data_IF_879386946500
#
_entry.id   IF_879386946500
#
_cell.length_a   1.000
_cell.length_b   1.000
_cell.length_c   1.000
_cell.angle_alpha   90.00
_cell.angle_beta   90.00
_cell.angle_gamma   90.00
#
_symmetry.space_group_name_H-M   'P 1'
#
loop_
_entity.id
_entity.type
_entity.pdbx_description
1 polymer ?
#
# COMPACT_ATOMS: atom_id res chain seq x y z
N UNK A 1 -33.93 16.84 28.20
CA UNK A 1 -32.56 17.15 28.36
C UNK A 1 -32.62 16.74 26.43
N UNK A 2 -31.91 17.66 25.50
CA UNK A 2 -31.59 18.03 24.37
C UNK A 2 -30.40 17.11 24.02
N UNK A 3 -30.26 16.00 23.36
CA UNK A 3 -29.01 15.56 22.62
C UNK A 3 -28.82 16.13 21.68
N UNK A 4 -27.84 17.49 22.20
CA UNK A 4 -26.76 18.21 21.27
C UNK A 4 -26.22 17.17 20.42
N UNK A 5 -26.09 17.00 19.00
CA UNK A 5 -25.15 16.29 18.11
C UNK A 5 -24.18 16.88 18.26
N UNK A 6 -23.06 16.34 18.57
CA UNK A 6 -21.81 17.00 18.17
C UNK A 6 -21.60 17.56 16.84
N UNK A 7 -21.18 19.03 17.37
CA UNK A 7 -21.29 20.33 16.27
C UNK A 7 -20.51 19.74 14.95
N UNK A 8 -21.41 19.18 13.57
CA UNK A 8 -20.21 18.80 12.30
C UNK A 8 -19.62 20.42 12.17
N UNK A 9 -18.15 20.04 11.42
CA UNK A 9 -17.86 21.20 10.83
C UNK A 9 -16.92 20.50 10.12
N UNK A 10 -16.50 21.99 8.87
CA UNK A 10 -15.87 21.48 7.73
C UNK A 10 -14.47 20.41 8.39
N UNK A 11 -13.83 20.88 9.71
CA UNK A 11 -12.15 20.00 10.32
C UNK A 11 -13.15 18.55 10.21
N UNK A 12 -14.05 18.31 11.32
CA UNK A 12 -14.70 16.79 11.01
C UNK A 12 -14.37 16.01 9.70
N UNK A 13 -15.36 16.32 8.62
CA UNK A 13 -14.91 15.82 7.12
C UNK A 13 -13.98 16.10 6.84
N UNK A 14 -12.52 17.12 6.90
CA UNK A 14 -11.49 16.71 6.46
C UNK A 14 -10.39 16.03 7.15
N UNK A 15 -11.08 15.46 8.49
CA UNK A 15 -10.12 14.82 9.34
C UNK A 15 -10.79 12.96 9.16
N UNK A 16 -12.34 13.18 8.32
CA UNK A 16 -12.41 11.75 8.09
C UNK A 16 -11.82 10.93 6.79
N UNK A 17 -11.93 12.53 5.56
CA UNK A 17 -11.53 11.85 4.40
C UNK A 17 -9.37 11.89 4.66
N UNK A 18 -9.09 12.12 5.63
CA UNK A 18 -7.04 12.22 6.01
C UNK A 18 -7.26 10.78 6.26
N UNK A 19 -8.24 10.60 7.82
CA UNK A 19 -7.87 8.91 8.12
C UNK A 19 -8.33 7.81 7.34
N UNK A 20 -9.42 8.12 5.98
CA UNK A 20 -9.74 6.81 4.65
C UNK A 20 -8.09 6.89 4.42
N UNK A 21 -8.04 8.31 3.42
CA UNK A 21 -6.72 8.45 2.37
C UNK A 21 -5.48 7.81 3.01
N UNK A 22 -4.72 8.18 4.50
CA UNK A 22 -3.74 7.69 5.01
C UNK A 22 -3.79 6.06 5.25
N UNK A 23 -4.96 5.64 5.52
CA UNK A 23 -5.77 3.80 5.93
C UNK A 23 -5.98 3.72 7.04
N UNK A 24 -5.88 4.76 8.14
CA UNK A 24 -6.44 5.11 9.69
C UNK A 24 -7.47 4.41 9.79
N UNK A 25 -8.78 4.44 8.82
CA UNK A 25 -10.28 4.12 8.70
C UNK A 25 -10.37 3.30 7.12
N UNK A 26 -11.15 2.21 7.29
CA UNK A 26 -11.68 1.76 6.11
C UNK A 26 -12.95 2.69 5.70
N UNK A 27 -13.42 2.22 4.89
CA UNK A 27 -14.91 2.91 4.06
C UNK A 27 -15.86 2.08 5.74
N UNK A 28 -16.32 0.96 5.74
CA UNK A 28 -16.75 0.50 6.52
C UNK A 28 -16.62 1.38 7.64
N UNK A 29 -15.55 1.56 8.18
CA UNK A 29 -15.44 1.91 9.43
C UNK A 29 -15.68 3.72 9.75
N UNK A 30 -15.78 4.06 8.18
CA UNK A 30 -16.15 5.52 8.44
C UNK A 30 -17.86 5.74 8.14
N UNK A 31 -18.63 4.42 7.71
CA UNK A 31 -19.65 4.84 7.42
C UNK A 31 -20.24 4.07 9.16
N UNK A 32 -19.55 3.73 9.42
CA UNK A 32 -20.26 3.19 11.76
C UNK A 32 -19.96 4.26 12.04
N UNK A 33 -19.00 5.01 11.72
CA UNK A 33 -18.62 6.51 12.97
C UNK A 33 -19.71 7.55 12.40
N UNK A 34 -19.86 7.96 11.41
CA UNK A 34 -20.70 8.77 11.29
C UNK A 34 -22.40 8.14 11.11
N UNK A 35 -22.79 7.21 11.08
CA UNK A 35 -24.01 6.45 11.55
C UNK A 35 -24.89 7.60 12.19
N UNK A 36 -25.96 8.06 12.09
CA UNK A 36 -26.90 8.81 12.32
C UNK A 36 -26.72 10.11 12.44
N UNK A 37 -25.23 10.36 11.81
CA UNK A 37 -24.96 11.95 12.01
C UNK A 37 -25.01 12.52 10.42
N UNK A 38 -24.56 11.82 9.90
CA UNK A 38 -24.53 12.09 8.25
C UNK A 38 -24.70 10.49 6.95
N UNK A 39 -25.44 10.81 6.49
CA UNK A 39 -26.61 9.94 5.66
C UNK A 39 -25.12 9.26 4.72
N UNK A 40 -24.71 8.46 4.71
CA UNK A 40 -23.87 7.87 3.83
C UNK A 40 -24.14 6.35 3.61
N UNK A 41 -24.14 6.16 2.36
CA UNK A 41 -24.66 4.91 1.67
C UNK A 41 -23.66 3.83 1.81
N UNK A 42 -24.40 2.95 2.72
CA UNK A 42 -23.74 1.71 2.99
C UNK A 42 -23.72 0.66 1.61
N UNK A 43 -24.33 0.71 0.66
CA UNK A 43 -24.52 -0.44 -0.15
C UNK A 43 -23.46 -0.12 -1.52
N UNK A 44 -22.63 -0.29 -1.31
CA UNK A 44 -21.42 -0.10 -2.91
C UNK A 44 -22.72 -0.34 -4.11
N UNK A 45 -22.76 1.21 -4.75
CA UNK A 45 -23.43 1.16 -5.91
C UNK A 45 -22.41 0.26 -6.64
N UNK A 46 -22.57 -0.12 -8.23
CA UNK A 46 -21.99 -1.34 -9.17
C UNK A 46 -21.43 0.37 -9.91
N UNK A 47 -21.12 1.77 -9.60
CA UNK A 47 -20.28 2.73 -9.79
C UNK A 47 -19.84 2.92 -8.15
N UNK A 48 -18.32 2.22 -8.08
CA UNK A 48 -17.64 2.57 -7.16
C UNK A 48 -17.68 4.47 -6.24
N UNK A 49 -18.86 4.39 -5.85
CA UNK A 49 -19.19 5.94 -4.85
C UNK A 49 -17.85 5.91 -4.04
N UNK A 50 -16.84 6.53 -4.22
CA UNK A 50 -15.53 6.48 -3.39
C UNK A 50 -15.90 7.51 -2.19
N UNK A 51 -15.83 6.87 -0.83
CA UNK A 51 -16.28 7.34 0.26
C UNK A 51 -15.44 8.80 0.17
N UNK A 52 -14.75 9.33 -0.14
CA UNK A 52 -13.84 10.99 -0.19
C UNK A 52 -15.01 11.40 -1.08
N UNK A 53 -15.82 10.99 -1.91
CA UNK A 53 -17.08 12.02 -2.74
C UNK A 53 -18.22 11.73 -1.33
N UNK A 54 -18.36 10.85 -1.11
CA UNK A 54 -19.95 10.75 -0.55
C UNK A 54 -19.74 11.92 0.69
N UNK A 55 -18.65 11.48 1.49
CA UNK A 55 -18.20 12.74 2.45
C UNK A 55 -17.66 13.95 2.12
N UNK A 56 -17.79 14.75 0.79
CA UNK A 56 -17.61 15.84 0.29
C UNK A 56 -18.70 16.06 -0.16
N UNK A 57 -19.62 15.75 -0.80
CA UNK A 57 -21.50 15.70 -1.03
C UNK A 57 -21.80 15.85 0.43
N UNK A 58 -21.63 15.30 1.02
CA UNK A 58 -22.43 15.46 2.69
C UNK A 58 -21.68 16.56 3.06
N UNK A 59 -21.00 17.09 3.10
CA UNK A 59 -20.73 18.19 3.40
C UNK A 59 -21.07 19.43 3.05
N UNK A 60 -20.86 19.55 1.62
CA UNK A 60 -21.63 20.44 0.45
C UNK A 60 -23.31 20.51 0.77
N UNK A 61 -23.88 19.66 1.06
CA UNK A 61 -25.28 19.74 1.75
C UNK A 61 -25.85 20.14 3.21
N UNK A 62 -24.40 19.60 4.17
CA UNK A 62 -24.27 20.74 5.39
C UNK A 62 -24.20 22.25 5.54
N UNK A 63 -23.32 22.43 4.42
CA UNK A 63 -22.61 24.19 4.03
C UNK A 63 -21.78 23.70 3.08
N UNK A 64 -22.68 24.59 1.86
CA UNK A 64 -21.66 25.26 1.03
C UNK A 64 -20.26 25.47 1.14
N UNK A 65 -20.23 26.09 2.47
CA UNK A 65 -18.22 26.55 2.55
C UNK A 65 -17.49 25.37 2.59
N UNK A 66 -18.52 24.32 3.37
CA UNK A 66 -17.44 23.36 3.67
C UNK A 66 -16.60 22.59 2.65
N UNK A 67 -17.51 22.56 1.59
CA UNK A 67 -16.90 21.77 0.59
C UNK A 67 -15.23 22.41 0.07
N UNK A 68 -15.24 24.22 -0.11
CA UNK A 68 -14.41 24.67 0.21
C UNK A 68 -13.06 24.29 0.77
N UNK A 69 -13.54 24.47 2.43
CA UNK A 69 -12.40 24.17 3.09
C UNK A 69 -11.64 22.88 3.03
N UNK A 70 -12.41 21.99 2.54
CA UNK A 70 -12.38 20.39 2.12
C UNK A 70 -10.95 20.20 1.14
N UNK A 71 -11.81 20.90 -0.38
CA UNK A 71 -10.80 21.35 -1.66
C UNK A 71 -9.41 21.76 -1.14
N UNK A 72 -9.54 23.05 -0.22
CA UNK A 72 -8.06 23.81 0.27
C UNK A 72 -7.49 22.84 1.11
N UNK A 73 -7.90 21.71 1.70
CA UNK A 73 -7.12 21.27 3.20
C UNK A 73 -6.69 20.00 2.28
N UNK A 74 -6.99 19.39 1.84
CA UNK A 74 -7.28 18.37 1.08
C UNK A 74 -5.88 18.19 -0.30
N UNK A 75 -5.12 19.52 -0.65
CA UNK A 75 -4.18 20.35 -2.02
C UNK A 75 -2.78 19.51 -1.60
N UNK A 76 -2.64 18.88 -0.21
CA UNK A 76 -0.86 18.36 0.36
C UNK A 76 -1.14 16.79 0.40
N UNK A 77 -0.01 16.10 -0.68
CA UNK A 77 0.24 15.44 -0.69
C UNK A 77 0.58 14.03 0.62
N UNK A 78 1.33 14.97 1.51
CA UNK A 78 1.56 14.58 2.77
C UNK A 78 0.63 13.84 3.61
N UNK A 79 -0.37 14.68 4.14
CA UNK A 79 -1.67 14.03 4.88
C UNK A 79 -2.37 13.70 4.08
N UNK A 80 -2.35 13.23 2.91
CA UNK A 80 -3.39 12.35 2.64
C UNK A 80 -2.79 10.82 1.58
N UNK A 81 -1.18 10.85 1.81
CA UNK A 81 -0.61 9.52 1.27
C UNK A 81 -0.75 8.47 2.24
N UNK A 82 -1.00 7.07 1.72
CA UNK A 82 -1.41 5.67 2.39
C UNK A 82 0.35 5.80 2.88
N UNK A 83 0.23 5.56 4.75
CA UNK A 83 1.33 5.41 5.42
C UNK A 83 1.36 4.06 5.62
N UNK A 84 2.74 3.87 6.22
CA UNK A 84 2.77 1.84 6.64
C UNK A 84 2.09 1.31 7.72
N UNK A 85 1.30 2.28 8.36
CA UNK A 85 0.03 1.75 9.71
C UNK A 85 -0.92 1.76 9.06
N UNK A 86 -1.44 2.71 7.77
CA UNK A 86 -2.32 2.56 7.28
C UNK A 86 -2.52 0.96 6.15
N UNK A 87 -1.02 0.77 5.76
CA UNK A 87 -1.09 -0.46 5.01
C UNK A 87 -1.29 -1.43 5.56
N UNK A 88 -0.79 -1.99 6.69
CA UNK A 88 -1.09 -2.55 8.05
C UNK A 88 -2.69 -2.80 8.03
N UNK A 89 -2.87 -2.08 8.97
CA UNK A 89 -4.48 -1.63 9.11
C UNK A 89 -5.86 -2.49 7.83
N UNK A 90 -5.37 -1.58 6.61
CA UNK A 90 -6.12 -2.23 5.34
C UNK A 90 -5.91 -3.56 5.39
N UNK A 91 -4.76 -4.23 5.41
CA UNK A 91 -4.07 -5.68 5.25
C UNK A 91 -4.66 -6.85 6.62
N UNK A 92 -4.91 -6.36 7.95
CA UNK A 92 -5.11 -6.82 8.67
C UNK A 92 -7.27 -6.79 8.37
N UNK A 93 -7.53 -5.65 7.63
CA UNK A 93 -8.99 -6.32 7.63
C UNK A 93 -9.34 -6.72 6.58
N UNK A 94 -8.72 -6.97 5.22
CA UNK A 94 -8.40 -7.99 4.23
C UNK A 94 -8.44 -9.60 4.67
N UNK A 95 -7.31 -9.67 5.88
CA UNK A 95 -7.39 -10.88 6.03
C UNK A 95 -8.01 -11.23 6.89
N UNK A 96 -8.90 -10.74 7.99
CA UNK A 96 -10.09 -10.73 8.77
C UNK A 96 -11.31 -10.95 7.90
N UNK A 97 -11.54 -10.25 6.94
CA UNK A 97 -12.75 -10.26 6.02
C UNK A 97 -13.42 -9.61 5.92
N UNK A 98 -12.99 -8.71 6.84
CA UNK A 98 -14.54 -7.46 6.80
C UNK A 98 -13.62 -6.31 5.29
N UNK A 99 -12.95 -6.49 4.68
CA UNK A 99 -12.55 -5.49 3.53
C UNK A 99 -12.59 -6.91 2.32
N UNK A 100 -12.53 -6.11 1.08
CA UNK A 100 -12.98 -6.82 0.13
C UNK A 100 -11.35 -6.36 -0.60
N UNK A 101 -11.00 -7.63 -1.35
CA UNK A 101 -9.77 -7.10 -2.42
C UNK A 101 -10.03 -5.56 -3.11
N UNK A 102 -11.38 -5.64 -3.95
CA UNK A 102 -11.51 -4.05 -4.56
C UNK A 102 -11.53 -3.14 -3.89
N UNK A 103 -11.88 -3.33 -2.11
CA UNK A 103 -11.89 -2.09 -1.88
C UNK A 103 -10.11 -1.70 -1.28
N UNK A 104 -9.80 -2.78 -0.84
CA UNK A 104 -8.06 -2.19 -0.97
C UNK A 104 -7.38 -2.10 -1.71
N UNK A 105 -7.64 -2.15 -2.96
CA UNK A 105 -7.05 -1.88 -4.26
C UNK A 105 -7.77 -0.53 -4.49
N UNK A 106 -8.76 -0.24 -4.37
CA UNK A 106 -9.31 0.78 -4.95
C UNK A 106 -8.49 1.79 -3.74
N UNK A 107 -8.78 1.63 -2.50
CA UNK A 107 -7.90 2.68 -1.53
C UNK A 107 -6.51 2.12 -1.76
N UNK A 108 -5.50 1.32 -2.22
CA UNK A 108 -4.19 1.51 -2.68
C UNK A 108 -3.80 2.26 -3.45
N UNK A 109 -4.66 2.85 -4.53
CA UNK A 109 -4.67 3.18 -5.99
C UNK A 109 -5.10 4.42 -6.32
N UNK A 110 -6.21 5.21 -5.31
CA UNK A 110 -6.98 6.55 -5.38
C UNK A 110 -6.04 7.67 -5.85
N UNK A 111 -4.76 8.06 -5.35
CA UNK A 111 -4.08 8.66 -5.54
C UNK A 111 -2.86 8.24 -7.28
N UNK A 112 -2.91 6.97 -8.04
CA UNK A 112 -2.72 7.22 -9.16
C UNK A 112 -3.75 8.10 -10.15
N UNK A 113 -3.25 9.67 -10.04
CA UNK A 113 -4.01 10.43 -11.17
C UNK A 113 -3.32 10.10 -12.73
N UNK A 114 -3.77 10.04 -13.46
CA UNK A 114 -3.73 9.65 -15.29
C UNK A 114 -2.40 9.84 -15.61
N UNK A 115 -1.53 9.01 -15.72
CA UNK A 115 -0.54 9.03 -17.30
C UNK A 115 0.47 9.93 -17.38
N UNK A 116 0.27 10.80 -16.61
CA UNK A 116 1.29 11.80 -16.76
C UNK A 116 2.39 12.89 -15.78
N UNK A 117 1.57 12.53 -14.28
CA UNK A 117 2.70 12.96 -12.97
C UNK A 117 3.33 12.16 -11.89
N UNK A 118 4.78 12.44 -12.26
CA UNK A 118 5.12 10.96 -11.34
C UNK A 118 4.87 10.78 -9.83
N UNK A 119 4.61 10.19 -9.82
CA UNK A 119 4.21 9.73 -8.05
C UNK A 119 5.18 9.01 -7.49
N UNK A 120 6.78 9.30 -7.81
CA UNK A 120 7.99 9.46 -7.16
C UNK A 120 7.84 10.61 -6.24
N UNK A 121 8.24 9.92 -4.96
CA UNK A 121 8.51 10.79 -3.45
C UNK A 121 7.52 10.96 -2.84
N UNK A 122 6.16 10.62 -3.52
CA UNK A 122 4.83 11.36 -2.87
C UNK A 122 4.75 9.80 -1.39
N UNK A 123 5.23 8.85 -1.21
CA UNK A 123 5.56 8.30 -0.38
C UNK A 123 6.82 7.99 0.63
N UNK A 124 6.47 7.67 1.87
CA UNK A 124 7.98 8.08 3.19
C UNK A 124 8.34 6.82 3.25
N UNK A 125 7.58 5.62 2.83
CA UNK A 125 7.90 4.29 2.58
C UNK A 125 8.02 3.42 1.27
N UNK A 126 9.54 2.86 0.75
CA UNK A 126 9.76 2.69 -0.56
C UNK A 126 8.66 1.89 -0.82
N UNK A 127 8.71 0.36 0.21
CA UNK A 127 8.01 -0.37 -0.01
C UNK A 127 6.56 -0.44 -0.06
N UNK A 128 5.89 0.28 0.79
CA UNK A 128 4.58 0.85 0.89
C UNK A 128 4.19 1.41 -0.49
N UNK A 129 5.31 2.53 -1.33
CA UNK A 129 4.75 2.93 -2.27
C UNK A 129 4.99 1.40 -3.44
N UNK A 130 5.82 0.54 -3.51
CA UNK A 130 5.66 -0.79 -4.55
C UNK A 130 4.50 -1.33 -4.40
N UNK A 131 4.04 -1.81 -3.26
CA UNK A 131 3.25 -2.67 -2.63
C UNK A 131 1.49 -1.89 -3.41
N UNK A 132 1.36 -0.50 -3.05
CA UNK A 132 0.20 0.03 -3.51
C UNK A 132 0.42 0.50 -5.11
N UNK A 133 1.30 0.87 -5.62
CA UNK A 133 1.45 1.32 -7.01
C UNK A 133 2.45 0.43 -8.07
N UNK A 134 2.96 -1.15 -7.89
CA UNK A 134 3.40 -1.62 -9.00
C UNK A 134 2.85 -2.85 -8.48
N UNK A 135 3.22 -3.43 -6.92
CA UNK A 135 2.73 -5.18 -6.85
C UNK A 135 1.00 -5.15 -7.24
N UNK A 136 0.07 -5.04 -6.09
CA UNK A 136 -0.84 -4.96 -5.54
C UNK A 136 -1.63 -4.93 -6.89
N UNK A 137 -1.88 -3.68 -8.02
CA UNK A 137 -2.79 -3.97 -9.03
C UNK A 137 -2.44 -4.62 -9.85
N UNK A 138 -1.01 -5.06 -10.46
CA UNK A 138 -0.43 -6.08 -11.03
C UNK A 138 -1.05 -7.10 -10.96
N UNK A 139 -1.10 -8.19 -9.42
CA UNK A 139 -1.12 -9.71 -9.12
C UNK A 139 -1.92 -9.31 -8.35
N UNK A 140 -2.82 -8.77 -7.90
CA UNK A 140 -3.91 -8.46 -6.89
C UNK A 140 -4.90 -10.22 -7.78
N UNK A 141 -5.59 -10.65 -8.64
CA UNK A 141 -5.93 -11.71 -9.33
C UNK A 141 -5.46 -12.88 -9.26
N UNK A 142 -3.61 -12.68 -8.76
CA UNK A 142 -3.30 -13.90 -8.61
C UNK A 142 -2.68 -14.29 -7.02
N UNK A 143 -3.41 -13.37 -5.95
CA UNK A 143 -2.99 -13.00 -4.79
C UNK A 143 -4.20 -13.85 -4.14
N UNK A 144 -4.15 -14.93 -3.41
CA UNK A 144 -4.80 -15.94 -2.53
C UNK A 144 -4.70 -15.58 -0.92
N UNK A 145 -5.45 -15.84 -0.33
CA UNK A 145 -5.52 -15.37 1.12
C UNK A 145 -4.00 -15.37 2.09
N UNK A 146 -3.56 -16.68 1.75
CA UNK A 146 -2.58 -16.87 2.11
C UNK A 146 -1.37 -15.97 1.89
N UNK A 147 -1.05 -15.73 0.39
CA UNK A 147 0.11 -14.51 0.16
C UNK A 147 -0.44 -13.13 0.93
N UNK A 148 -1.64 -12.49 1.10
CA UNK A 148 -1.98 -11.92 1.93
C UNK A 148 -1.49 -11.51 3.07
N UNK A 149 -1.88 -13.20 3.94
CA UNK A 149 -1.08 -12.84 5.35
C UNK A 149 0.12 -12.78 5.24
N UNK A 150 1.05 -13.41 4.36
CA UNK A 150 2.32 -13.39 4.22
C UNK A 150 2.93 -12.29 4.02
N UNK A 151 2.02 -11.45 3.13
CA UNK A 151 2.40 -9.80 3.11
C UNK A 151 2.27 -8.60 4.24
N UNK A 152 1.33 -9.25 4.73
CA UNK A 152 1.04 -8.25 5.96
C UNK A 152 2.25 -8.66 6.99
N UNK A 153 2.45 -10.10 7.50
CA UNK A 153 3.62 -10.99 8.41
C UNK A 153 4.89 -9.88 7.93
N UNK A 154 5.40 -9.61 6.73
CA UNK A 154 6.56 -8.62 5.71
C UNK A 154 6.19 -7.37 7.05
N UNK A 155 5.30 -6.81 6.17
CA UNK A 155 5.21 -5.40 6.66
C UNK A 155 4.97 -5.64 8.09
N UNK A 156 4.51 -6.42 9.21
CA UNK A 156 4.61 -6.58 10.74
C UNK A 156 6.16 -6.56 11.54
N UNK A 157 6.89 -7.22 10.66
CA UNK A 157 8.74 -7.80 11.22
C UNK A 157 8.70 -6.06 11.63
N UNK A 158 8.87 -5.08 10.52
CA UNK A 158 9.64 -4.15 10.27
C UNK A 158 10.91 -4.25 10.48
N UNK A 159 12.13 -4.66 9.56
CA UNK A 159 12.93 -4.82 9.95
C UNK A 159 14.12 -3.33 9.68
N UNK A 160 13.43 -2.47 9.47
CA UNK A 160 13.98 -1.25 9.33
C UNK A 160 14.79 -0.94 8.10
N UNK A 161 14.62 -2.11 6.95
CA UNK A 161 15.02 -2.36 5.59
C UNK A 161 14.13 -2.16 4.86
N UNK A 162 13.79 -1.28 4.20
CA UNK A 162 12.63 -1.01 2.85
C UNK A 162 13.12 -1.43 1.88
N UNK A 163 13.91 -1.75 0.95
CA UNK A 163 14.44 -3.12 -0.21
C UNK A 163 14.40 -3.59 0.03
N UNK A 164 15.12 -4.73 1.12
CA UNK A 164 14.37 -6.17 1.91
C UNK A 164 12.88 -6.60 1.63
N UNK A 165 11.92 -5.47 2.76
CA UNK A 165 10.75 -5.76 2.47
C UNK A 165 10.22 -5.90 0.91
N UNK A 166 10.68 -4.81 0.20
CA UNK A 166 10.01 -4.68 -1.54
C UNK A 166 10.51 -5.58 -2.05
N UNK A 167 11.63 -6.50 -1.60
CA UNK A 167 12.36 -7.74 -2.04
C UNK A 167 11.39 -8.62 -1.59
N UNK A 168 10.89 -8.82 -0.36
CA UNK A 168 10.38 -10.03 0.04
C UNK A 168 9.03 -10.50 -0.51
N UNK A 169 8.45 -9.20 -0.78
CA UNK A 169 6.80 -9.04 -0.95
C UNK A 169 6.53 -9.37 -2.75
N UNK A 170 7.56 -9.15 -3.90
CA UNK A 170 7.72 -9.71 -5.13
C UNK A 170 7.61 -11.16 -4.94
N UNK A 171 8.54 -11.83 -3.86
CA UNK A 171 9.05 -13.14 -3.59
C UNK A 171 8.19 -13.75 -3.12
N UNK A 172 6.64 -13.43 -2.24
CA UNK A 172 5.67 -13.92 -1.86
C UNK A 172 5.22 -15.06 -3.43
N UNK A 173 5.41 -14.54 -4.55
CA UNK A 173 5.05 -14.93 -5.83
C UNK A 173 5.85 -16.08 -6.09
N UNK A 174 5.75 -17.47 -5.94
CA UNK A 174 6.71 -18.49 -6.27
C UNK A 174 7.30 -18.19 -7.78
N UNK A 175 6.70 -17.72 -8.65
CA UNK A 175 7.36 -17.92 -10.16
C UNK A 175 8.30 -16.55 -9.98
N UNK A 176 8.49 -15.86 -9.27
CA UNK A 176 9.30 -14.62 -8.69
C UNK A 176 10.56 -15.33 -7.84
N UNK A 177 10.02 -15.96 -6.92
CA UNK A 177 11.01 -16.84 -6.49
C UNK A 177 11.89 -18.13 -6.87
N UNK A 178 11.38 -18.09 -7.42
CA UNK A 178 11.96 -19.42 -8.20
C UNK A 178 13.14 -18.50 -9.47
N UNK A 179 12.99 -17.31 -10.55
CA UNK A 179 13.44 -16.47 -10.82
C UNK A 179 14.33 -15.90 -10.87
N UNK A 180 14.34 -15.38 -9.26
CA UNK A 180 15.70 -15.05 -8.45
C UNK A 180 16.52 -16.11 -7.92
N UNK A 181 16.15 -16.74 -7.29
CA UNK A 181 17.00 -17.97 -7.34
C UNK A 181 17.86 -18.43 -8.34
N UNK A 182 17.49 -18.53 -9.45
CA UNK A 182 17.88 -19.22 -10.40
C UNK A 182 18.58 -17.77 -10.93
N UNK A 183 18.63 -17.05 -11.08
CA UNK A 183 19.43 -15.61 -11.27
C UNK A 183 20.51 -15.55 -10.30
N UNK A 184 20.30 -15.37 -9.20
CA UNK A 184 21.52 -15.66 -7.88
C UNK A 184 22.71 -16.57 -8.65
N UNK A 185 21.70 -18.10 -8.68
CA UNK A 185 22.97 -18.94 -8.74
C UNK A 185 23.85 -19.37 -9.97
N UNK A 186 23.05 -18.32 -11.39
CA UNK A 186 24.22 -18.38 -12.28
C UNK A 186 25.07 -17.11 -12.47
N UNK A 187 24.42 -16.38 -11.56
CA UNK A 187 25.46 -14.97 -11.04
C UNK A 187 26.50 -15.51 -10.02
N UNK A 188 26.38 -15.99 -8.88
CA UNK A 188 27.16 -16.60 -8.58
C UNK A 188 28.58 -17.91 -8.94
N UNK A 189 27.62 -18.63 -9.93
CA UNK A 189 28.79 -19.05 -10.78
C UNK A 189 29.38 -18.81 -11.75
N UNK A 190 29.43 -17.13 -11.57
CA UNK A 190 30.20 -16.48 -12.67
C UNK A 190 29.82 -16.55 -14.34
N UNK A 191 28.08 -16.79 -14.40
CA UNK A 191 27.59 -17.31 -15.50
C UNK A 191 27.04 -15.90 -16.37
N UNK A 192 26.75 -15.14 -15.50
CA UNK A 192 26.38 -13.53 -15.92
C UNK A 192 27.26 -12.48 -14.66
N UNK A 193 27.15 -11.45 -15.61
CA UNK A 193 28.31 -10.40 -15.00
C UNK A 193 27.07 -9.54 -13.75
N UNK A 194 28.07 -8.57 -13.24
CA UNK A 194 27.72 -7.33 -12.44
C UNK A 194 26.81 -6.50 -13.23
N UNK A 195 27.15 -6.32 -14.42
CA UNK A 195 26.03 -5.69 -15.42
C UNK A 195 24.49 -6.42 -15.75
N UNK A 196 24.62 -7.94 -15.63
CA UNK A 196 23.74 -8.54 -15.71
C UNK A 196 22.94 -8.47 -14.89
N UNK A 197 23.13 -8.42 -13.54
CA UNK A 197 22.58 -8.08 -12.15
C UNK A 197 21.81 -6.70 -12.15
N UNK A 198 22.95 -6.01 -12.06
CA UNK A 198 21.99 -4.39 -12.21
C UNK A 198 20.78 -4.12 -13.28
N UNK A 199 21.35 -4.89 -14.64
CA UNK A 199 19.59 -5.01 -15.40
C UNK A 199 18.75 -5.65 -15.03
N UNK A 200 18.89 -6.72 -14.04
CA UNK A 200 17.76 -7.39 -13.67
C UNK A 200 17.26 -6.96 -12.19
N UNK A 201 18.36 -6.34 -11.70
CA UNK A 201 17.98 -5.69 -10.28
C UNK A 201 16.78 -4.56 -10.42
N UNK A 202 17.07 -3.61 -11.64
CA UNK A 202 16.60 -2.53 -12.37
C UNK A 202 15.53 -2.90 -12.55
N UNK A 203 15.49 -3.74 -13.48
CA UNK A 203 13.87 -4.14 -14.22
C UNK A 203 12.93 -4.90 -12.43
N UNK A 204 13.22 -5.57 -11.74
CA UNK A 204 12.38 -6.54 -10.93
C UNK A 204 12.57 -5.55 -9.53
N UNK A 205 13.35 -4.29 -8.91
CA UNK A 205 13.11 -3.67 -7.97
C UNK A 205 13.75 -1.89 -8.29
N UNK A 206 13.95 -1.36 -9.67
CA UNK A 206 14.15 -0.24 -9.99
C UNK A 206 16.06 0.11 -9.25
N UNK A 207 16.60 -0.61 -9.04
CA UNK A 207 17.80 -0.62 -8.47
C UNK A 207 19.26 -1.23 -8.82
N UNK A 208 20.23 -0.73 -8.17
CA UNK A 208 21.65 -1.56 -8.97
C UNK A 208 22.09 -2.45 -7.75
N UNK A 209 23.02 -3.35 -8.04
CA UNK A 209 23.98 -3.94 -7.43
C UNK A 209 24.75 -3.34 -6.00
N UNK A 210 24.66 -2.46 -5.67
CA UNK A 210 25.21 -1.52 -5.18
C UNK A 210 24.45 -0.80 -4.15
N UNK A 211 23.11 -1.20 -4.35
CA UNK A 211 21.91 -0.39 -3.38
C UNK A 211 20.96 -1.91 -2.70
N UNK A 212 21.55 -3.09 -3.48
CA UNK A 212 21.37 -4.71 -3.18
C UNK A 212 21.46 -4.90 -1.78
N UNK A 213 20.67 -5.30 -0.77
CA UNK A 213 20.84 -5.31 0.07
C UNK A 213 21.63 -6.95 0.63
N UNK A 214 21.80 -7.81 0.08
CA UNK A 214 22.04 -8.89 -0.33
C UNK A 214 23.46 -9.25 -0.82
N UNK A 215 24.30 -8.19 -1.28
CA UNK A 215 25.48 -8.05 -1.71
C UNK A 215 26.44 -8.84 -1.17
N UNK A 216 26.39 -8.63 0.05
CA UNK A 216 27.80 -9.41 0.98
C UNK A 216 27.68 -10.35 1.32
N UNK A 217 26.32 -10.94 1.20
CA UNK A 217 26.48 -12.12 1.19
C UNK A 217 26.56 -12.91 0.08
N UNK A 218 26.33 -12.65 -0.94
CA UNK A 218 26.77 -13.21 -2.29
C UNK A 218 27.78 -13.47 -2.89
N UNK A 219 29.08 -11.76 -1.92
CA UNK A 219 29.87 -12.15 -2.32
C UNK A 219 31.48 -12.92 -1.07
N UNK A 220 30.23 -13.24 -0.56
CA UNK A 220 31.03 -13.84 1.09
C UNK A 220 31.17 -15.39 0.91
N UNK A 221 30.29 -16.05 -0.54
CA UNK A 221 30.41 -17.17 -0.59
C UNK A 221 29.19 -17.71 0.34
N UNK A 222 27.76 -17.08 0.71
CA UNK A 222 26.71 -17.70 1.46
C UNK A 222 26.21 -18.81 0.80
N UNK A 223 25.75 -19.75 1.44
CA UNK A 223 24.93 -20.35 0.75
C UNK A 223 23.38 -19.64 0.23
N UNK A 224 23.68 -20.24 -1.17
CA UNK A 224 22.22 -19.35 -1.86
C UNK A 224 21.13 -19.44 -1.03
N UNK A 225 20.86 -20.68 -0.60
CA UNK A 225 19.39 -21.23 0.55
C UNK A 225 19.19 -20.56 1.55
N UNK A 226 20.13 -19.91 2.12
CA UNK A 226 20.24 -19.20 3.40
C UNK A 226 20.19 -17.68 2.75
N UNK A 227 20.83 -17.17 1.50
CA UNK A 227 20.35 -15.54 0.97
C UNK A 227 18.81 -15.70 0.63
N UNK A 228 18.52 -17.23 0.09
CA UNK A 228 16.90 -16.86 -0.38
C UNK A 228 15.95 -16.58 1.17
N UNK A 229 16.24 -17.56 2.03
CA UNK A 229 15.99 -17.42 3.55
C UNK A 229 15.59 -16.19 3.94
N UNK A 230 16.74 -15.48 4.27
CA UNK A 230 16.53 -14.20 4.51
C UNK A 230 16.00 -13.33 3.22
N UNK A 231 16.01 -13.35 2.12
CA UNK A 231 15.25 -12.50 1.34
C UNK A 231 13.88 -12.77 1.12
N UNK A 232 13.22 -13.70 1.62
CA UNK A 232 11.91 -14.11 1.56
C UNK A 232 11.34 -13.61 3.35
N UNK A 233 12.47 -13.19 4.21
CA UNK A 233 11.75 -12.58 5.72
C UNK A 233 11.41 -13.69 6.29
N UNK A 234 11.36 -15.12 5.63
CA UNK A 234 10.60 -15.98 6.61
C UNK A 234 11.24 -16.25 7.98
N UNK A 235 10.11 -16.47 8.83
CA UNK A 235 11.14 -16.61 10.31
C UNK A 235 11.66 -18.38 10.40
#
# INVERSE_FOLDING_TARGET
MKNEMPSVTSTYFITLIKDYLQGRKTSQEIVAVTAGVIPLDSEPDEEETDITHQLSDAAREMNEHFYFDIVTHLSHAEDTTPTREGLLHHLEEYVAGHLTVQELLHWATWHNMDAGETTAGIFDNIAVEYFCLDFLPKFYQQLHADKYQRILDIFRVNIGDELKEKIAILLVLEKERQSFLFFLRDFVNQRKSSEDLDIYLMSKFGMDHKSFPYMEELTNGTELSAVLQKATLLP
#
